data_IF_358805159190
#
_entry.id   IF_358805159190
#
_cell.length_a   1.000
_cell.length_b   1.000
_cell.length_c   1.000
_cell.angle_alpha   90.00
_cell.angle_beta   90.00
_cell.angle_gamma   90.00
#
_symmetry.space_group_name_H-M   'P 1'
#
loop_
_entity.id
_entity.type
_entity.pdbx_description
1 polymer ?
#
# COMPACT_ATOMS: atom_id res chain seq x y z
N UNK A 1 -1.45 -9.64 -17.62
CA UNK A 1 -1.22 -7.73 -17.56
C UNK A 1 -0.26 -7.81 -16.66
N UNK A 2 0.82 -7.20 -16.65
CA UNK A 2 1.46 -6.62 -15.89
C UNK A 2 2.09 -5.19 -14.97
N UNK A 3 2.86 -4.91 -14.13
CA UNK A 3 2.85 -3.51 -13.86
C UNK A 3 3.85 -3.20 -12.97
N UNK A 4 4.93 -2.64 -13.32
CA UNK A 4 5.66 -2.17 -12.31
C UNK A 4 5.52 -1.96 -10.75
N UNK A 5 5.82 -2.43 -10.15
CA UNK A 5 5.77 -1.60 -8.21
C UNK A 5 6.05 -0.01 -8.77
N UNK A 6 6.53 0.34 -9.18
CA UNK A 6 6.75 2.14 -9.35
C UNK A 6 6.09 2.81 -9.67
N UNK A 7 5.27 1.97 -10.41
CA UNK A 7 3.47 2.42 -10.62
C UNK A 7 2.77 2.59 -9.61
N UNK A 8 3.06 2.42 -8.60
CA UNK A 8 1.94 2.61 -7.62
C UNK A 8 1.87 3.87 -7.18
N UNK A 9 2.79 4.68 -7.34
CA UNK A 9 3.10 6.30 -7.04
C UNK A 9 1.90 6.90 -7.85
N UNK A 10 1.11 7.80 -6.96
CA UNK A 10 0.16 8.60 -7.35
C UNK A 10 -1.30 7.99 -7.22
N UNK A 11 -1.38 6.29 -7.32
CA UNK A 11 -2.96 6.14 -7.01
C UNK A 11 -3.04 6.55 -5.63
N UNK A 12 -4.47 6.42 -5.59
CA UNK A 12 -4.92 6.39 -4.34
C UNK A 12 -5.27 4.53 -3.46
N UNK A 13 -5.19 5.30 -2.50
CA UNK A 13 -5.23 3.53 -1.38
C UNK A 13 -6.63 3.31 -0.90
N UNK A 14 -7.17 2.72 -0.91
CA UNK A 14 -8.79 2.59 -0.86
C UNK A 14 -8.92 1.41 -0.12
N UNK A 15 -9.17 1.39 1.16
CA UNK A 15 -9.69 0.19 2.30
C UNK A 15 -11.09 -0.35 1.75
N UNK A 16 -11.85 -1.33 1.02
CA UNK A 16 -12.94 -1.36 0.79
C UNK A 16 -13.54 -1.90 2.05
N UNK A 17 -12.97 -2.42 3.08
CA UNK A 17 -13.66 -2.93 4.36
C UNK A 17 -14.42 -2.00 4.83
N UNK A 18 -14.09 -1.18 4.90
CA UNK A 18 -14.73 -0.01 5.68
C UNK A 18 -15.27 1.59 4.44
N UNK A 19 -14.68 1.16 3.62
CA UNK A 19 -14.54 2.40 2.30
C UNK A 19 -13.77 4.00 2.51
N UNK A 20 -13.13 2.82 3.22
CA UNK A 20 -11.78 4.82 3.90
C UNK A 20 -10.85 4.75 2.86
N UNK A 21 -10.35 6.15 2.45
CA UNK A 21 -9.43 6.60 1.61
C UNK A 21 -8.27 6.92 2.61
N UNK A 22 -7.46 6.13 2.24
CA UNK A 22 -6.58 6.01 2.90
C UNK A 22 -4.99 6.93 2.54
N UNK A 23 -5.51 7.80 1.22
CA UNK A 23 -4.29 8.59 1.28
C UNK A 23 -3.82 8.38 -0.70
N UNK A 24 -2.96 9.21 -0.91
CA UNK A 24 -2.28 9.00 -1.83
C UNK A 24 -1.00 8.29 -1.76
N UNK A 25 -0.50 7.29 -2.75
CA UNK A 25 0.05 6.27 -2.45
C UNK A 25 1.44 7.48 -3.07
N UNK A 26 2.68 7.34 -2.51
CA UNK A 26 3.44 8.04 -2.52
C UNK A 26 4.68 7.14 -2.67
N UNK A 27 4.99 5.78 -2.35
CA UNK A 27 5.56 5.35 -3.20
C UNK A 27 4.86 3.79 -2.14
N UNK A 28 6.22 2.81 -2.83
CA UNK A 28 5.65 1.24 -2.67
C UNK A 28 6.92 0.71 -1.66
N UNK A 29 6.98 -0.35 -0.88
CA UNK A 29 8.14 -1.39 -0.60
C UNK A 29 7.51 -2.50 -0.48
N UNK A 30 8.45 -3.25 -0.29
CA UNK A 30 8.16 -5.15 -0.19
C UNK A 30 8.73 -5.63 1.23
N UNK A 31 7.94 -6.18 1.72
CA UNK A 31 8.46 -6.63 3.26
C UNK A 31 8.42 -8.03 2.46
N UNK A 32 10.00 -8.78 2.63
CA UNK A 32 10.43 -10.11 2.28
C UNK A 32 11.09 -10.66 3.11
N UNK A 33 10.16 -12.23 3.37
CA UNK A 33 10.76 -13.38 4.08
C UNK A 33 12.41 -13.55 3.54
N UNK A 34 13.11 -13.67 4.10
CA UNK A 34 14.53 -13.54 3.33
C UNK A 34 14.94 -15.35 4.10
N UNK A 35 14.08 -15.79 4.40
CA UNK A 35 14.58 -17.24 4.91
C UNK A 35 13.87 -18.18 3.47
N UNK A 36 12.69 -17.70 3.15
CA UNK A 36 11.97 -18.39 2.15
C UNK A 36 11.67 -17.79 0.60
N UNK A 37 11.99 -16.47 1.02
CA UNK A 37 12.15 -15.74 -0.46
C UNK A 37 10.48 -15.38 -0.71
N UNK A 38 9.70 -15.41 -0.08
CA UNK A 38 8.19 -14.96 0.10
C UNK A 38 7.58 -13.54 0.37
N UNK A 39 6.96 -13.00 -0.32
CA UNK A 39 6.52 -12.07 -0.27
C UNK A 39 5.49 -11.62 0.87
N UNK A 40 5.82 -11.07 2.20
CA UNK A 40 4.96 -10.78 3.30
C UNK A 40 3.85 -9.86 3.08
N UNK A 41 4.08 -8.70 2.85
CA UNK A 41 3.65 -7.50 2.17
C UNK A 41 4.17 -6.27 2.25
N UNK A 42 2.80 -5.84 1.49
CA UNK A 42 3.48 -4.56 0.81
C UNK A 42 3.42 -3.83 1.98
N UNK A 43 4.75 -2.52 1.35
CA UNK A 43 4.77 -1.65 2.47
C UNK A 43 4.64 0.19 2.03
N UNK A 44 2.93 0.52 1.86
CA UNK A 44 2.59 1.37 1.23
C UNK A 44 2.71 3.29 2.03
N UNK A 45 3.37 3.70 1.65
CA UNK A 45 3.87 5.43 2.10
C UNK A 45 3.06 5.93 1.21
N UNK A 46 1.90 7.08 2.55
CA UNK A 46 0.94 7.91 1.90
C UNK A 46 1.68 9.05 1.83
N UNK A 47 1.66 10.43 1.29
CA UNK A 47 2.13 11.35 1.23
C UNK A 47 1.81 12.25 2.03
N UNK A 48 2.26 12.91 2.44
CA UNK A 48 2.02 13.89 3.91
C UNK A 48 2.54 15.32 3.23
N UNK A 49 1.67 16.07 3.01
CA UNK A 49 1.82 17.54 2.82
C UNK A 49 2.35 18.06 3.13
N UNK A 50 2.03 18.20 4.76
CA UNK A 50 2.38 18.85 5.77
C UNK A 50 3.73 18.42 6.79
N UNK A 51 4.11 18.98 7.26
CA UNK A 51 5.47 18.58 7.79
C UNK A 51 6.08 17.23 8.04
N UNK A 52 7.03 17.44 8.20
CA UNK A 52 7.61 16.64 8.64
C UNK A 52 8.06 15.43 8.08
N UNK A 53 9.38 15.25 8.42
CA UNK A 53 10.17 13.99 7.80
C UNK A 53 9.64 12.75 7.89
N UNK A 54 8.75 12.80 8.61
CA UNK A 54 7.77 11.33 8.52
C UNK A 54 7.11 10.96 7.67
N UNK A 55 7.66 9.31 6.92
CA UNK A 55 6.55 8.82 6.04
C UNK A 55 5.73 7.74 6.91
N UNK A 56 4.17 8.05 6.77
CA UNK A 56 3.04 6.88 7.55
C UNK A 56 2.59 5.88 6.34
N UNK A 57 3.49 4.87 6.51
CA UNK A 57 3.27 3.68 5.95
C UNK A 57 1.99 2.83 6.35
N UNK A 58 1.51 1.91 5.49
CA UNK A 58 0.80 1.03 6.35
C UNK A 58 1.14 -0.66 5.67
N UNK A 59 0.89 -1.26 6.51
CA UNK A 59 1.52 -2.96 6.21
C UNK A 59 0.40 -3.97 6.02
N UNK A 60 0.33 -3.55 4.24
CA UNK A 60 -0.70 -4.40 3.77
C UNK A 60 -0.36 -6.30 3.06
N UNK A 61 -0.89 -7.38 3.86
CA UNK A 61 -0.66 -8.43 3.79
C UNK A 61 -0.73 -8.30 2.16
N UNK A 62 0.30 -9.64 1.32
CA UNK A 62 0.49 -9.89 0.09
C UNK A 62 -0.96 -9.80 -0.50
N UNK A 63 -1.76 -10.69 0.01
CA UNK A 63 -2.90 -11.09 -0.60
C UNK A 63 -4.34 -10.22 -0.12
N UNK A 64 -4.10 -8.58 0.34
CA UNK A 64 -5.20 -8.43 0.83
C UNK A 64 -5.51 -7.05 0.12
N UNK A 65 -5.00 -7.13 -1.21
CA UNK A 65 -4.97 -6.60 -2.33
C UNK A 65 -5.87 -7.33 -3.49
N UNK A 66 -7.21 -6.09 -3.53
CA UNK A 66 -8.30 -6.96 -4.15
C UNK A 66 -8.41 -6.62 -5.65
N UNK A 67 -7.86 -5.54 -5.44
CA UNK A 67 -7.79 -5.02 -7.50
C UNK A 67 -6.65 -3.59 -7.38
N UNK A 68 -6.21 -3.62 -8.23
CA UNK A 68 -5.29 -2.71 -9.10
C UNK A 68 -5.80 -1.92 -10.44
N UNK A 69 -5.98 -0.31 -9.94
CA UNK A 69 -6.68 -0.06 -11.31
C UNK A 69 -5.75 1.29 -11.61
N UNK A 70 -6.44 2.00 -12.57
CA UNK A 70 -5.56 3.28 -13.24
C UNK A 70 -4.81 4.48 -11.93
N UNK A 71 -6.19 4.78 -11.48
CA UNK A 71 -6.14 5.50 -10.06
C UNK A 71 -6.04 5.55 -8.82
N UNK A 72 -6.29 3.75 -8.69
CA UNK A 72 -6.79 3.37 -7.18
C UNK A 72 -5.75 2.14 -7.22
N UNK A 73 -5.84 1.81 -5.90
CA UNK A 73 -5.36 0.39 -5.32
C UNK A 73 -6.50 0.27 -4.43
N UNK A 74 -6.99 -1.06 -4.74
CA UNK A 74 -7.94 -1.52 -3.39
C UNK A 74 -7.68 -2.20 -2.94
N UNK A 75 -7.36 -2.39 -1.09
CA UNK A 75 -7.02 -3.11 -0.32
C UNK A 75 -8.03 -4.00 0.20
N UNK A 76 -8.36 -5.16 1.04
CA UNK A 76 -9.51 -4.98 2.31
C UNK A 76 -8.54 -5.83 3.07
N UNK A 77 -8.55 -4.68 4.19
CA UNK A 77 -7.85 -4.87 5.24
C UNK A 77 -8.58 -4.15 6.77
N UNK A 78 -8.56 -5.33 7.90
CA UNK A 78 -9.96 -4.65 8.69
C UNK A 78 -8.93 -3.86 9.96
N UNK A 79 -7.60 -4.31 10.11
CA UNK A 79 -6.99 -3.37 10.52
C UNK A 79 -6.04 -2.64 10.02
N UNK A 80 -5.89 -0.92 10.57
CA UNK A 80 -5.27 -0.06 9.60
C UNK A 80 -3.72 -0.33 10.45
N UNK A 81 -2.84 -1.51 10.09
CA UNK A 81 -1.96 -1.53 11.09
C UNK A 81 -0.80 -0.21 10.06
N UNK A 82 -0.18 0.06 10.59
CA UNK A 82 0.67 1.18 10.40
C UNK A 82 2.33 0.47 10.48
N UNK A 83 3.46 0.74 9.65
CA UNK A 83 4.50 0.19 9.43
C UNK A 83 5.13 0.93 10.34
#
# INVERSE_FOLDING_TARGET
MFMLLSKFGGKELVNLNDGSRLGLIEDADLLVDEETGSIDSFIIFENRLFFKNERNGYKIPWNAIRKIGNDMVIVEIEDKKKY
#
